data_IF_539282364909
#
_entry.id   IF_539282364909
#
_cell.length_a   1.000
_cell.length_b   1.000
_cell.length_c   1.000
_cell.angle_alpha   90.00
_cell.angle_beta   90.00
_cell.angle_gamma   90.00
#
_symmetry.space_group_name_H-M   'P 1'
#
loop_
_entity.id
_entity.type
_entity.pdbx_description
1 polymer ?
#
# COMPACT_ATOMS: atom_id res chain seq x y z
N UNK A 1 20.83 2.07 9.29
CA UNK A 1 20.54 0.96 10.39
C UNK A 1 18.74 1.28 9.82
N UNK A 2 18.47 0.89 8.70
CA UNK A 2 17.09 1.17 7.85
C UNK A 2 15.85 0.19 8.54
N UNK A 3 15.49 0.04 9.87
CA UNK A 3 14.35 -0.90 9.70
C UNK A 3 13.32 -1.07 8.94
N UNK A 4 13.59 -2.37 8.15
CA UNK A 4 12.11 -2.60 7.44
C UNK A 4 11.26 -2.88 7.98
N UNK A 5 10.46 -2.10 8.37
CA UNK A 5 8.69 -2.47 9.22
C UNK A 5 8.05 -3.54 8.31
N UNK A 6 8.47 -4.73 8.38
CA UNK A 6 7.51 -5.43 8.03
C UNK A 6 6.23 -5.27 8.44
N UNK A 7 4.78 -4.75 7.51
CA UNK A 7 3.91 -4.67 7.59
C UNK A 7 3.09 -5.59 7.74
N UNK A 8 2.83 -6.04 9.38
CA UNK A 8 2.00 -7.13 9.89
C UNK A 8 0.32 -6.95 9.77
N UNK A 9 -0.11 -5.78 9.10
CA UNK A 9 -1.59 -5.71 9.19
C UNK A 9 -2.18 -6.67 8.07
N UNK A 10 -3.52 -7.52 8.04
CA UNK A 10 -3.82 -8.49 7.59
C UNK A 10 -3.90 -7.71 5.95
N UNK A 11 -4.32 -8.62 4.94
CA UNK A 11 -4.42 -7.80 3.80
C UNK A 11 -5.39 -7.44 3.59
N UNK A 12 -6.83 -7.43 4.12
CA UNK A 12 -8.19 -6.66 3.91
C UNK A 12 -7.84 -5.14 4.84
N UNK A 13 -6.91 -5.31 6.10
CA UNK A 13 -7.17 -3.92 6.34
C UNK A 13 -5.83 -2.99 5.27
N UNK A 14 -4.77 -3.74 4.85
CA UNK A 14 -4.21 -2.99 3.65
C UNK A 14 -5.25 -2.27 2.34
N UNK A 15 -5.52 -3.54 1.67
CA UNK A 15 -7.19 -3.03 0.83
C UNK A 15 -7.53 -1.70 1.69
N UNK A 16 -8.15 -1.56 2.50
CA UNK A 16 -9.03 -0.34 3.43
C UNK A 16 -7.61 0.69 3.36
N UNK A 17 -6.44 0.88 4.02
CA UNK A 17 -5.20 1.66 3.55
C UNK A 17 -5.68 2.27 1.83
N UNK A 18 -5.07 1.24 1.30
CA UNK A 18 -4.98 1.50 -0.05
C UNK A 18 -6.66 2.63 -1.06
N UNK A 19 -7.36 2.40 -0.50
CA UNK A 19 -8.79 2.99 -0.55
C UNK A 19 -8.96 4.44 0.15
N UNK A 20 -8.36 4.30 1.21
CA UNK A 20 -8.07 5.73 2.23
C UNK A 20 -6.81 6.49 1.40
N UNK A 21 -5.94 6.15 1.19
CA UNK A 21 -5.05 6.58 0.41
C UNK A 21 -5.09 7.43 -0.87
N UNK A 22 -5.90 6.28 -1.73
CA UNK A 22 -6.64 6.46 -2.88
C UNK A 22 -7.75 7.95 -2.90
N UNK A 23 -8.64 7.63 -2.06
CA UNK A 23 -9.23 8.88 -1.87
C UNK A 23 -8.67 10.35 -1.42
N UNK A 24 -7.38 9.89 -0.49
CA UNK A 24 -6.35 11.29 -0.19
C UNK A 24 -5.80 11.99 -1.61
N UNK A 25 -5.02 11.48 -2.55
CA UNK A 25 -4.86 11.65 -3.83
C UNK A 25 -5.51 12.06 -4.28
N UNK A 26 -6.63 11.42 -4.52
CA UNK A 26 -7.79 12.35 -5.28
C UNK A 26 -8.41 13.65 -4.64
N UNK A 27 -8.29 13.69 -3.09
CA UNK A 27 -8.34 15.18 -3.00
C UNK A 27 -7.41 16.14 -2.94
N UNK A 28 -6.12 15.59 -3.20
CA UNK A 28 -5.01 16.09 -3.04
C UNK A 28 -3.66 16.02 -3.78
N UNK A 29 -4.03 15.71 -5.46
CA UNK A 29 -3.24 15.18 -6.44
C UNK A 29 -2.23 15.40 -6.77
N UNK A 30 -1.71 17.03 -6.54
CA UNK A 30 -0.54 18.02 -6.44
C UNK A 30 0.41 17.50 -5.01
N UNK A 31 -0.26 16.39 -4.35
CA UNK A 31 0.63 16.21 -2.96
C UNK A 31 2.11 15.31 -3.24
N UNK A 32 2.49 15.22 -3.55
CA UNK A 32 3.74 14.40 -3.15
C UNK A 32 3.88 13.08 -2.14
N UNK A 33 3.76 13.69 -0.80
CA UNK A 33 3.63 12.58 -0.01
C UNK A 33 2.22 11.47 -0.09
N UNK A 34 1.44 12.34 -0.16
CA UNK A 34 0.32 10.80 -0.53
C UNK A 34 0.35 10.46 -2.21
N UNK A 35 1.26 10.97 -3.24
CA UNK A 35 1.91 10.12 -3.97
C UNK A 35 2.69 8.82 -3.30
N UNK A 36 3.79 9.25 -2.90
CA UNK A 36 4.72 8.48 -2.23
C UNK A 36 4.56 7.46 -0.95
N UNK A 37 2.93 7.69 -0.59
CA UNK A 37 2.59 6.69 0.53
C UNK A 37 1.34 5.87 -0.44
N UNK A 38 0.45 6.41 -1.41
CA UNK A 38 -0.19 5.41 -2.44
C UNK A 38 0.65 4.53 -2.91
N UNK A 39 1.85 4.64 -3.90
CA UNK A 39 3.30 4.00 -4.32
C UNK A 39 3.11 2.83 -3.45
N UNK A 40 3.87 2.93 -2.14
CA UNK A 40 3.86 2.25 -1.04
C UNK A 40 2.92 1.02 -1.02
N UNK A 41 1.77 1.57 -0.86
CA UNK A 41 1.00 0.73 -0.30
C UNK A 41 0.70 -0.51 -1.52
N UNK A 42 0.38 0.12 -2.67
CA UNK A 42 0.38 -0.32 -3.91
C UNK A 42 1.31 -1.71 -4.49
N UNK A 43 2.43 -1.19 -4.15
CA UNK A 43 3.66 -2.35 -4.26
C UNK A 43 3.86 -3.29 -3.39
N UNK A 44 3.50 -3.15 -1.76
CA UNK A 44 3.44 -3.88 -0.62
C UNK A 44 2.24 -4.98 -1.09
N UNK A 45 1.01 -4.59 -1.66
CA UNK A 45 -0.33 -5.11 -2.15
C UNK A 45 -0.16 -6.27 -2.93
N UNK A 46 0.76 -5.77 -4.07
CA UNK A 46 1.17 -5.97 -5.48
C UNK A 46 2.12 -7.40 -5.06
N UNK A 47 3.35 -7.43 -4.22
CA UNK A 47 4.12 -8.42 -3.77
C UNK A 47 3.21 -9.23 -2.86
N UNK A 48 2.25 -8.82 -1.89
CA UNK A 48 1.63 -10.07 -1.28
C UNK A 48 0.36 -10.91 -1.57
N UNK A 49 -0.06 -10.20 -3.07
CA UNK A 49 -1.16 -10.97 -3.70
C UNK A 49 -0.66 -12.04 -4.61
N UNK A 50 0.59 -11.14 -5.34
CA UNK A 50 1.58 -12.34 -6.12
C UNK A 50 2.33 -13.17 -5.39
N UNK A 51 2.92 -13.28 -3.99
CA UNK A 51 3.14 -14.39 -3.70
C UNK A 51 1.79 -15.32 -2.97
N UNK A 52 0.37 -14.47 -2.64
CA UNK A 52 -0.53 -15.14 -2.39
C UNK A 52 -0.92 -16.41 -3.45
N UNK A 53 -0.70 -15.45 -5.21
CA UNK A 53 -1.69 -16.45 -6.50
C UNK A 53 -0.03 -17.37 -6.52
N UNK A 54 1.04 -16.97 -6.46
CA UNK A 54 2.01 -18.19 -6.78
C UNK A 54 2.10 -19.54 -5.65
N UNK A 55 1.21 -19.16 -4.60
CA UNK A 55 1.41 -20.13 -3.59
C UNK A 55 0.50 -21.31 -3.95
N UNK A 56 -0.08 -21.27 -4.67
CA UNK A 56 -1.40 -21.60 -5.59
C UNK A 56 -1.26 -23.27 -6.52
#
# INVERSE_FOLDING_TARGET
>A
MTTTTEDTRPTDDLKMALVESLMAVIGAPDDEEAAEKAATIIHTLDERLTAEATSV
#
